data_IF_014639833789
#
_entry.id   IF_014639833789
#
_cell.length_a   1.000
_cell.length_b   1.000
_cell.length_c   1.000
_cell.angle_alpha   90.00
_cell.angle_beta   90.00
_cell.angle_gamma   90.00
#
_symmetry.space_group_name_H-M   'P 1'
#
loop_
_entity.id
_entity.type
_entity.pdbx_description
1 polymer ?
#
# COMPACT_ATOMS: atom_id res chain seq x y z
N UNK A 1 -5.22 -0.39 11.88
CA UNK A 1 -4.71 0.62 10.64
C UNK A 1 -3.58 1.27 11.40
N UNK A 2 -2.74 1.34 10.36
CA UNK A 2 -1.32 2.10 11.44
C UNK A 2 -1.41 3.23 10.47
N UNK A 3 -1.22 4.49 11.10
CA UNK A 3 -1.42 5.90 10.75
C UNK A 3 -0.06 6.17 9.34
N UNK A 4 0.84 5.04 9.60
CA UNK A 4 2.19 5.18 8.25
C UNK A 4 1.58 4.13 7.27
N UNK A 5 0.72 3.42 7.29
CA UNK A 5 -0.14 2.93 5.84
C UNK A 5 -0.75 3.71 5.18
N UNK A 6 -1.62 4.58 5.68
CA UNK A 6 -2.02 5.77 5.49
C UNK A 6 -1.20 6.77 4.80
N UNK A 7 -0.64 7.23 5.26
CA UNK A 7 0.08 8.28 4.93
C UNK A 7 1.45 8.04 3.69
N UNK A 8 1.07 6.41 3.35
CA UNK A 8 2.17 5.83 2.81
C UNK A 8 1.02 6.07 1.10
N UNK A 9 -0.45 5.51 1.54
CA UNK A 9 -0.84 5.77 0.52
C UNK A 9 -1.61 6.77 0.07
N UNK A 10 -1.39 8.03 0.76
CA UNK A 10 -1.53 9.45 0.54
C UNK A 10 -0.53 9.73 -0.43
N UNK A 11 0.93 9.88 0.09
CA UNK A 11 2.08 10.02 -0.71
C UNK A 11 1.75 9.73 -2.29
N UNK A 12 1.60 8.27 -2.37
CA UNK A 12 1.57 7.92 -3.65
C UNK A 12 0.09 7.93 -4.13
N UNK A 13 -0.76 8.65 -3.91
CA UNK A 13 -2.07 9.49 -4.53
C UNK A 13 -1.89 10.71 -4.98
N UNK A 14 -1.06 11.36 -4.06
CA UNK A 14 -0.69 12.44 -3.90
C UNK A 14 0.55 13.16 -5.10
N UNK A 15 1.09 11.93 -5.36
CA UNK A 15 2.33 12.44 -6.19
C UNK A 15 1.54 11.76 -7.69
N UNK A 16 1.04 10.39 -7.88
CA UNK A 16 0.35 10.46 -8.60
C UNK A 16 -0.40 11.58 -9.67
N UNK A 17 -1.62 12.52 -8.08
CA UNK A 17 -2.08 13.39 -9.11
C UNK A 17 -1.31 14.44 -9.30
N UNK A 18 -0.77 15.10 -8.65
CA UNK A 18 0.63 15.93 -8.51
C UNK A 18 1.42 16.10 -9.63
N UNK A 19 1.45 15.11 -10.49
CA UNK A 19 2.49 14.89 -11.84
C UNK A 19 1.14 15.58 -12.67
N UNK A 20 0.27 15.51 -13.18
CA UNK A 20 -0.68 15.65 -13.98
C UNK A 20 -0.94 17.16 -14.13
N UNK A 21 -0.53 17.58 -15.09
CA UNK A 21 -0.79 18.70 -16.02
C UNK A 21 -1.47 18.99 -17.08
N UNK A 22 -1.83 17.55 -17.97
CA UNK A 22 -3.10 17.48 -18.69
C UNK A 22 -4.55 16.85 -18.23
N UNK A 23 -5.38 17.20 -18.65
CA UNK A 23 -6.66 16.34 -18.66
C UNK A 23 -6.13 14.88 -19.06
N UNK A 24 -7.50 13.79 -18.05
CA UNK A 24 -6.71 12.68 -17.80
C UNK A 24 -7.38 11.84 -18.76
N UNK A 25 -6.42 11.34 -20.24
CA UNK A 25 -6.65 10.51 -20.90
C UNK A 25 -6.99 8.99 -20.59
N UNK A 26 -7.87 8.12 -21.12
CA UNK A 26 -8.10 6.88 -21.00
C UNK A 26 -7.06 5.81 -20.50
N UNK A 27 -5.62 5.89 -21.13
CA UNK A 27 -4.64 5.49 -20.57
C UNK A 27 -4.45 5.62 -19.13
N UNK A 28 -4.89 7.29 -18.70
CA UNK A 28 -4.43 7.53 -17.72
C UNK A 28 -5.33 7.40 -16.45
N UNK A 29 -6.39 6.97 -17.02
CA UNK A 29 -7.50 6.39 -16.01
C UNK A 29 -7.60 4.89 -15.34
N UNK A 30 -7.27 3.87 -16.52
CA UNK A 30 -6.46 2.58 -16.07
C UNK A 30 -5.20 2.72 -15.47
N UNK A 31 -4.48 3.55 -15.84
CA UNK A 31 -2.81 4.44 -14.88
C UNK A 31 -3.43 4.28 -13.23
N UNK A 32 -4.75 4.95 -12.88
CA UNK A 32 -5.06 5.14 -12.03
C UNK A 32 -5.73 3.73 -11.01
N UNK A 33 -6.35 3.10 -11.83
CA UNK A 33 -6.94 2.17 -11.44
C UNK A 33 -5.84 0.92 -11.13
N UNK A 34 -4.71 1.40 -11.43
CA UNK A 34 -3.54 0.43 -11.15
C UNK A 34 -3.14 0.82 -9.89
N UNK A 35 -2.85 2.19 -9.82
CA UNK A 35 -2.45 2.65 -8.45
C UNK A 35 -3.21 2.46 -7.61
N UNK A 36 -4.45 2.37 -7.37
CA UNK A 36 -5.31 1.57 -6.42
C UNK A 36 -5.70 0.89 -6.19
N UNK A 37 -5.22 -0.38 -7.02
CA UNK A 37 -5.19 -1.78 -6.57
C UNK A 37 -4.21 -2.12 -6.37
N UNK A 38 -2.35 -1.54 -6.42
CA UNK A 38 -0.97 -1.43 -5.50
C UNK A 38 -1.45 -0.97 -4.33
N UNK A 39 -2.29 0.01 -4.08
CA UNK A 39 -2.75 0.76 -2.69
C UNK A 39 -3.47 -0.19 -1.51
N UNK A 40 -4.06 -1.38 -2.46
CA UNK A 40 -5.08 -2.41 -1.74
C UNK A 40 -4.13 -3.32 -0.90
N UNK A 41 -3.60 -3.71 -2.38
CA UNK A 41 -2.65 -5.01 -2.03
C UNK A 41 -1.30 -4.44 -0.79
N UNK A 42 -1.10 -3.42 -0.79
CA UNK A 42 -0.20 -2.58 0.17
C UNK A 42 -0.83 -2.96 1.27
N UNK A 43 -2.43 -2.12 1.47
CA UNK A 43 -2.52 -1.87 2.88
C UNK A 43 -3.28 -3.53 3.32
N UNK A 44 -3.62 -4.45 2.49
CA UNK A 44 -3.67 -5.90 2.91
C UNK A 44 -2.42 -6.57 3.34
N UNK A 45 -1.35 -6.73 2.71
CA UNK A 45 -0.03 -7.03 2.35
C UNK A 45 0.02 -6.66 4.39
N UNK A 46 0.42 -5.50 4.48
CA UNK A 46 0.56 -4.46 5.75
C UNK A 46 -0.22 -5.10 7.05
N UNK A 47 -1.87 -5.34 6.43
CA UNK A 47 -2.47 -5.99 7.55
C UNK A 47 -1.86 -7.76 8.25
N UNK A 48 -1.49 -8.24 7.63
CA UNK A 48 -0.91 -9.49 7.46
C UNK A 48 0.20 -9.67 8.09
N UNK A 49 0.80 -8.41 7.66
CA UNK A 49 2.93 -8.39 7.93
C UNK A 49 2.42 -8.22 9.36
N UNK A 50 1.61 -7.91 10.26
CA UNK A 50 1.78 -7.81 11.81
C UNK A 50 1.76 -9.39 12.01
N UNK A 51 0.62 -10.14 11.72
CA UNK A 51 0.29 -11.41 11.68
C UNK A 51 1.99 -12.69 11.25
N UNK A 52 2.10 -12.05 10.15
CA UNK A 52 3.61 -12.73 10.14
C UNK A 52 4.89 -12.32 10.74
N UNK A 53 4.84 -11.28 11.24
CA UNK A 53 5.84 -10.75 12.18
C UNK A 53 5.61 -11.20 13.69
N UNK A 54 4.99 -11.22 14.07
CA UNK A 54 4.26 -12.15 15.09
C UNK A 54 4.28 -13.83 14.92
N UNK A 55 4.29 -14.23 14.28
CA UNK A 55 4.33 -15.64 13.69
C UNK A 55 5.68 -15.94 13.42
N UNK A 56 6.53 -15.60 13.11
CA UNK A 56 7.97 -15.30 13.39
C UNK A 56 8.89 -14.93 14.25
N UNK A 57 8.16 -13.90 15.23
CA UNK A 57 8.32 -13.51 16.59
C UNK A 57 8.46 -14.87 17.20
N UNK A 58 7.20 -15.63 17.35
CA UNK A 58 6.79 -16.90 18.23
C UNK A 58 7.64 -18.20 17.56
N UNK A 59 7.50 -18.12 16.63
CA UNK A 59 8.50 -19.39 15.97
C UNK A 59 9.72 -19.44 16.91
N UNK A 60 10.46 -18.32 16.82
CA UNK A 60 11.76 -17.72 17.24
C UNK A 60 12.16 -18.18 18.61
N UNK A 61 10.98 -17.65 19.93
CA UNK A 61 10.48 -18.11 20.80
C UNK A 61 10.61 -19.67 21.46
N UNK A 62 9.56 -20.12 20.43
CA UNK A 62 8.78 -21.45 20.49
C UNK A 62 10.46 -22.40 20.37
N UNK A 63 11.31 -21.87 19.71
CA UNK A 63 12.43 -22.93 19.51
C UNK A 63 13.32 -22.98 20.33
N UNK A 64 13.14 -22.06 21.55
CA UNK A 64 14.47 -22.13 22.80
C UNK A 64 14.39 -23.58 23.09
#
# INVERSE_FOLDING_TARGET
MSALVLIIVGLLLGLYFHRRKAPMTVKDWFLGLAVILVCIIIVSGFQNVDAIVQGFKDGAESGK
#
